data_IF_314314204846
#
_entry.id   IF_314314204846
#
_cell.length_a   1.000
_cell.length_b   1.000
_cell.length_c   1.000
_cell.angle_alpha   90.00
_cell.angle_beta   90.00
_cell.angle_gamma   90.00
#
_symmetry.space_group_name_H-M   'P 1'
#
loop_
_entity.id
_entity.type
_entity.pdbx_description
1 polymer ?
#
# COMPACT_ATOMS: atom_id res chain seq x y z
N UNK A 1 82.33 -32.26 -16.07
CA UNK A 1 80.61 -32.52 -16.50
C UNK A 1 80.00 -32.93 -15.79
N UNK A 2 78.80 -32.15 -15.49
CA UNK A 2 77.90 -32.82 -15.07
C UNK A 2 76.39 -31.98 -15.48
N UNK A 3 75.48 -32.15 -16.53
CA UNK A 3 74.52 -32.06 -17.18
C UNK A 3 72.98 -32.26 -15.95
N UNK A 4 72.58 -31.19 -15.14
CA UNK A 4 71.52 -30.97 -14.35
C UNK A 4 70.27 -31.24 -15.28
N UNK A 5 69.56 -32.47 -15.23
CA UNK A 5 68.81 -32.54 -16.51
C UNK A 5 67.31 -32.13 -15.22
N UNK A 6 66.72 -30.89 -15.13
CA UNK A 6 65.50 -30.82 -14.52
C UNK A 6 65.06 -31.27 -14.92
N UNK A 7 63.81 -32.61 -15.65
CA UNK A 7 62.65 -31.97 -16.03
C UNK A 7 61.52 -31.81 -14.79
N UNK A 8 61.18 -30.75 -15.10
CA UNK A 8 59.58 -30.31 -14.67
C UNK A 8 58.63 -30.19 -15.41
N UNK A 9 58.53 -31.47 -15.56
CA UNK A 9 56.87 -31.86 -15.75
C UNK A 9 55.64 -31.05 -14.96
N UNK A 10 55.90 -30.19 -14.95
CA UNK A 10 54.67 -29.49 -13.73
C UNK A 10 53.48 -28.98 -15.49
N UNK A 11 52.55 -29.76 -15.35
CA UNK A 11 51.24 -29.59 -16.74
C UNK A 11 51.27 -28.47 -16.69
N UNK A 12 51.14 -27.82 -18.01
CA UNK A 12 51.43 -26.12 -18.10
C UNK A 12 49.47 -25.79 -18.07
N UNK A 13 49.42 -25.47 -17.40
CA UNK A 13 48.05 -24.57 -16.78
C UNK A 13 47.79 -23.40 -17.83
N UNK A 14 47.18 -23.93 -18.93
CA UNK A 14 47.13 -22.32 -19.68
C UNK A 14 46.71 -21.41 -18.94
N UNK A 15 47.51 -20.07 -19.35
CA UNK A 15 47.42 -19.22 -18.37
C UNK A 15 46.31 -18.51 -19.06
N UNK A 16 44.64 -17.93 -18.39
CA UNK A 16 43.60 -17.94 -19.32
C UNK A 16 43.33 -16.15 -19.41
N UNK A 17 42.61 -15.45 -20.01
CA UNK A 17 42.44 -14.19 -20.01
C UNK A 17 41.28 -13.36 -19.45
N UNK A 18 41.27 -12.31 -19.36
CA UNK A 18 39.79 -11.57 -18.14
C UNK A 18 39.09 -11.95 -19.12
N UNK A 19 38.95 -12.80 -20.07
CA UNK A 19 37.96 -13.23 -20.82
C UNK A 19 37.49 -14.71 -20.39
N UNK A 20 38.00 -15.18 -19.50
CA UNK A 20 37.73 -17.17 -19.51
C UNK A 20 38.73 -17.97 -20.79
N UNK A 21 39.01 -17.17 -21.86
CA UNK A 21 39.51 -18.09 -22.58
C UNK A 21 41.04 -18.10 -22.62
N UNK A 22 41.30 -19.41 -23.17
CA UNK A 22 43.00 -19.90 -23.33
C UNK A 22 43.89 -18.35 -23.87
N UNK A 23 45.06 -18.13 -23.18
CA UNK A 23 46.30 -17.51 -24.16
C UNK A 23 46.33 -18.24 -25.59
N UNK A 24 47.10 -17.54 -26.62
CA UNK A 24 47.19 -17.98 -27.47
C UNK A 24 48.88 -16.90 -27.80
N UNK A 25 49.96 -17.60 -28.55
CA UNK A 25 50.93 -17.04 -28.96
C UNK A 25 50.97 -16.15 -29.70
N UNK A 26 51.06 -15.05 -29.89
CA UNK A 26 50.95 -13.88 -30.96
C UNK A 26 52.24 -13.70 -31.54
N UNK A 27 52.16 -13.15 -32.65
CA UNK A 27 53.16 -12.71 -33.19
C UNK A 27 52.91 -10.89 -34.17
N UNK A 28 53.62 -9.69 -33.08
CA UNK A 28 53.16 -8.87 -33.64
C UNK A 28 54.27 -8.32 -34.81
N UNK A 29 54.14 -7.64 -35.94
CA UNK A 29 54.73 -7.04 -36.89
C UNK A 29 54.27 -5.73 -36.60
N UNK A 30 55.70 -4.80 -36.37
CA UNK A 30 55.67 -3.31 -35.95
C UNK A 30 56.97 -2.92 -36.53
N UNK A 31 57.32 -1.58 -36.82
CA UNK A 31 58.47 -1.08 -37.92
C UNK A 31 59.10 -1.27 -36.67
N UNK A 32 58.90 -0.99 -35.03
CA UNK A 32 59.98 -0.60 -33.78
C UNK A 32 60.10 -1.68 -33.26
N UNK A 33 59.04 -3.43 -33.69
CA UNK A 33 59.98 -4.05 -32.99
C UNK A 33 59.10 -5.61 -34.10
N UNK A 34 59.56 -5.89 -35.17
CA UNK A 34 59.49 -7.16 -36.09
C UNK A 34 59.36 -8.53 -35.35
N UNK A 35 58.49 -9.24 -35.36
CA UNK A 35 58.63 -10.65 -35.22
C UNK A 35 58.31 -10.41 -33.06
N UNK A 36 58.35 -9.33 -32.97
CA UNK A 36 58.10 -9.84 -31.34
C UNK A 36 56.93 -10.64 -31.06
N UNK A 37 57.19 -11.71 -30.06
CA UNK A 37 56.09 -13.00 -29.43
C UNK A 37 55.77 -12.23 -28.48
N UNK A 38 54.06 -12.57 -28.14
CA UNK A 38 53.66 -12.03 -27.14
C UNK A 38 52.45 -13.03 -26.66
N UNK A 39 52.12 -13.37 -25.68
CA UNK A 39 50.89 -14.35 -24.83
C UNK A 39 49.61 -13.39 -24.90
N UNK A 40 48.83 -13.43 -25.93
CA UNK A 40 47.69 -12.64 -25.80
C UNK A 40 46.39 -13.13 -25.74
N UNK A 41 44.94 -12.59 -25.56
CA UNK A 41 44.13 -12.98 -26.11
C UNK A 41 43.79 -13.32 -27.28
N UNK A 42 42.71 -14.60 -27.15
CA UNK A 42 42.47 -15.39 -28.79
C UNK A 42 41.79 -13.62 -29.69
N UNK A 43 41.07 -13.03 -28.81
CA UNK A 43 39.93 -12.00 -29.37
C UNK A 43 40.69 -10.33 -28.96
N UNK A 44 42.19 -10.21 -29.18
CA UNK A 44 43.00 -9.23 -29.44
C UNK A 44 43.00 -8.78 -30.21
N UNK A 45 42.47 -7.19 -30.38
CA UNK A 45 42.49 -6.24 -31.67
C UNK A 45 40.94 -7.14 -32.40
N UNK A 46 40.19 -7.31 -31.84
CA UNK A 46 38.61 -7.72 -32.54
C UNK A 46 37.63 -6.55 -31.73
N UNK A 47 36.93 -5.54 -32.41
CA UNK A 47 36.45 -4.50 -31.74
C UNK A 47 35.14 -4.93 -31.42
N UNK A 48 34.32 -6.33 -31.20
CA UNK A 48 33.38 -6.51 -30.99
C UNK A 48 32.96 -7.35 -29.74
N UNK A 49 34.16 -7.57 -28.76
CA UNK A 49 34.30 -8.73 -27.40
C UNK A 49 33.86 -8.05 -26.92
N UNK A 50 34.36 -6.29 -25.92
CA UNK A 50 33.33 -5.66 -25.16
C UNK A 50 32.09 -5.46 -24.84
N UNK A 51 31.96 -4.95 -26.58
CA UNK A 51 30.28 -4.16 -26.66
C UNK A 51 29.46 -5.24 -26.33
N UNK A 52 29.56 -6.43 -26.64
CA UNK A 52 28.54 -7.17 -26.41
C UNK A 52 27.98 -7.92 -25.36
N UNK A 53 28.93 -7.64 -24.06
CA UNK A 53 28.38 -8.19 -22.96
C UNK A 53 27.97 -6.63 -22.34
N UNK A 54 28.76 -5.42 -22.74
CA UNK A 54 28.32 -3.97 -21.89
C UNK A 54 26.68 -3.80 -22.28
N UNK A 55 25.98 -4.12 -23.82
CA UNK A 55 24.91 -3.72 -24.70
C UNK A 55 24.09 -5.05 -23.79
N UNK A 56 24.37 -6.07 -23.95
CA UNK A 56 23.24 -7.20 -22.89
C UNK A 56 23.11 -6.63 -21.38
N UNK A 57 24.38 -6.24 -20.44
CA UNK A 57 23.78 -5.66 -19.20
C UNK A 57 23.21 -4.11 -19.21
N UNK A 58 23.40 -3.27 -20.26
CA UNK A 58 22.31 -2.41 -20.06
C UNK A 58 20.40 -2.49 -20.71
N UNK A 59 20.59 -3.04 -21.49
CA UNK A 59 18.83 -3.73 -22.11
C UNK A 59 18.77 -4.42 -20.88
N UNK A 60 19.09 -5.62 -20.05
CA UNK A 60 18.65 -5.83 -18.83
C UNK A 60 18.32 -4.81 -17.82
N UNK A 61 19.40 -4.01 -17.59
CA UNK A 61 19.07 -3.22 -16.40
C UNK A 61 18.06 -2.74 -16.90
N UNK A 62 17.88 -1.71 -18.25
CA UNK A 62 16.80 -0.95 -18.37
C UNK A 62 15.26 -1.70 -18.34
N UNK A 63 15.45 -2.92 -18.86
CA UNK A 63 13.36 -3.61 -18.47
C UNK A 63 13.61 -3.77 -17.03
N UNK A 64 14.40 -4.24 -16.76
CA UNK A 64 14.42 -4.28 -14.75
C UNK A 64 13.82 -3.30 -14.28
N UNK A 65 14.54 -1.95 -14.36
CA UNK A 65 14.07 -0.47 -14.37
C UNK A 65 12.55 -0.26 -14.39
N UNK A 66 12.12 -0.20 -15.47
CA UNK A 66 10.84 -0.49 -15.91
C UNK A 66 9.90 -1.13 -15.39
N UNK A 67 10.45 -2.50 -15.53
CA UNK A 67 9.53 -3.01 -14.44
C UNK A 67 9.20 -2.66 -13.01
N UNK A 68 10.40 -2.41 -12.48
CA UNK A 68 10.13 -1.84 -10.66
C UNK A 68 9.10 -0.72 -10.96
N UNK A 69 9.68 0.13 -11.59
CA UNK A 69 8.84 1.93 -11.42
C UNK A 69 7.02 1.42 -12.23
N UNK A 70 6.86 0.08 -12.91
CA UNK A 70 5.65 -0.02 -13.21
C UNK A 70 5.28 -0.54 -12.16
N UNK A 71 5.55 -1.51 -10.91
CA UNK A 71 5.22 -1.88 -9.94
C UNK A 71 5.00 -1.05 -9.11
N UNK A 72 5.77 -0.21 -8.61
CA UNK A 72 5.51 0.96 -7.72
C UNK A 72 4.63 1.80 -8.02
N UNK A 73 4.21 2.19 -9.23
CA UNK A 73 2.82 2.99 -9.24
C UNK A 73 1.42 1.80 -9.49
N UNK A 74 1.19 0.64 -9.30
CA UNK A 74 0.62 -0.05 -9.17
C UNK A 74 0.26 -0.52 -7.80
N UNK A 75 1.22 -0.27 -6.98
CA UNK A 75 1.41 -0.54 -5.49
C UNK A 75 0.74 0.88 -4.90
N UNK A 76 0.99 2.34 -5.59
CA UNK A 76 0.52 3.43 -4.89
C UNK A 76 -0.94 3.42 -5.73
N UNK A 77 -1.25 3.33 -6.64
CA UNK A 77 -2.64 2.82 -6.97
C UNK A 77 -3.53 2.15 -6.24
N UNK A 78 -3.05 1.13 -5.84
CA UNK A 78 -3.71 -0.13 -4.88
C UNK A 78 -3.96 0.68 -3.23
N UNK A 79 -2.72 1.22 -3.37
CA UNK A 79 -2.97 2.30 -1.88
C UNK A 79 -3.86 3.09 -1.84
N UNK A 80 -3.78 3.79 -3.02
CA UNK A 80 -5.06 4.78 -2.57
C UNK A 80 -6.50 4.67 -3.11
N UNK A 81 -6.43 3.73 -3.97
CA UNK A 81 -7.94 2.69 -3.60
C UNK A 81 -8.17 2.48 -2.37
N UNK A 82 -7.04 1.55 -1.69
CA UNK A 82 -7.35 1.42 -0.44
C UNK A 82 -7.90 2.46 0.40
N UNK A 83 -7.25 3.39 0.43
CA UNK A 83 -7.56 4.49 1.50
C UNK A 83 -8.90 4.88 0.80
N UNK A 84 -9.23 5.20 0.05
CA UNK A 84 -10.87 5.62 -0.76
C UNK A 84 -11.52 5.01 0.06
N UNK A 85 -11.78 3.41 -0.26
CA UNK A 85 -12.42 2.76 0.63
C UNK A 85 -12.79 2.95 2.44
N UNK A 86 -11.61 2.40 2.44
CA UNK A 86 -11.18 2.83 3.98
C UNK A 86 -11.85 4.21 4.53
N UNK A 87 -11.59 5.25 4.00
CA UNK A 87 -12.36 6.53 4.09
C UNK A 87 -14.08 6.76 4.41
N UNK A 88 -14.46 6.21 3.04
CA UNK A 88 -15.81 5.74 2.98
C UNK A 88 -16.40 4.78 3.93
N UNK A 89 -15.87 3.85 4.32
CA UNK A 89 -16.30 2.43 5.33
C UNK A 89 -16.57 3.52 6.65
N UNK A 90 -15.37 4.21 7.14
CA UNK A 90 -15.39 5.03 8.17
C UNK A 90 -16.45 6.04 8.43
N UNK A 91 -16.84 6.32 7.24
CA UNK A 91 -17.74 7.64 7.24
C UNK A 91 -19.06 6.90 7.45
N UNK A 92 -19.48 6.00 6.90
CA UNK A 92 -20.79 5.03 6.41
C UNK A 92 -20.62 4.46 8.14
N UNK A 93 -19.78 3.84 8.54
CA UNK A 93 -19.53 3.67 9.98
C UNK A 93 -20.29 4.66 11.26
N UNK A 94 -19.61 5.65 10.88
CA UNK A 94 -19.97 6.65 12.04
C UNK A 94 -21.47 7.24 11.76
N UNK A 95 -21.72 7.62 10.56
CA UNK A 95 -23.54 7.75 10.30
C UNK A 95 -24.40 6.73 10.65
N UNK A 96 -23.81 5.54 11.08
CA UNK A 96 -24.80 4.46 11.80
C UNK A 96 -24.95 5.10 13.18
N UNK A 97 -23.57 5.01 14.04
CA UNK A 97 -23.54 5.83 15.40
C UNK A 97 -24.47 6.93 15.08
N UNK A 98 -24.45 7.85 14.58
CA UNK A 98 -25.48 9.09 14.56
C UNK A 98 -26.71 8.88 14.40
N UNK A 99 -27.14 7.97 13.27
CA UNK A 99 -28.33 7.74 13.46
C UNK A 99 -29.24 6.67 14.59
N UNK A 100 -28.07 5.92 15.12
CA UNK A 100 -28.88 5.47 16.45
C UNK A 100 -28.85 5.83 17.57
N UNK A 101 -28.17 7.22 17.67
CA UNK A 101 -27.79 8.25 18.57
C UNK A 101 -29.49 9.31 18.65
N UNK A 102 -29.36 9.55 17.75
CA UNK A 102 -30.76 10.78 17.17
C UNK A 102 -31.82 9.98 17.32
N UNK A 103 -32.07 8.04 17.20
CA UNK A 103 -33.54 7.66 16.75
C UNK A 103 -33.34 7.44 18.87
N UNK A 104 -32.66 7.24 19.72
CA UNK A 104 -32.58 7.08 20.93
C UNK A 104 -33.01 8.29 21.73
N UNK A 105 -32.74 9.65 21.05
CA UNK A 105 -32.96 11.05 21.72
C UNK A 105 -34.20 11.49 21.31
N UNK A 106 -34.77 11.06 19.81
CA UNK A 106 -35.96 11.18 19.69
C UNK A 106 -37.13 10.43 20.33
N UNK A 107 -36.74 8.93 21.17
CA UNK A 107 -37.89 8.39 21.81
C UNK A 107 -37.63 9.04 23.62
N UNK A 108 -36.39 9.20 23.65
CA UNK A 108 -36.47 10.07 25.20
C UNK A 108 -37.26 11.39 24.75
N UNK A 109 -37.12 12.52 23.86
CA UNK A 109 -37.71 13.23 23.62
C UNK A 109 -39.42 13.32 23.49
N UNK A 110 -39.94 12.24 22.88
CA UNK A 110 -41.34 11.82 22.83
C UNK A 110 -41.85 11.61 23.74
N UNK A 111 -40.97 10.39 24.96
CA UNK A 111 -41.29 10.02 26.73
C UNK A 111 -41.54 11.30 27.30
N UNK A 112 -40.59 12.41 27.08
CA UNK A 112 -40.56 13.53 27.87
C UNK A 112 -42.12 14.23 27.38
N UNK A 113 -42.24 14.16 25.95
CA UNK A 113 -43.49 15.15 26.07
C UNK A 113 -44.92 14.75 26.24
N UNK A 114 -45.00 13.06 26.20
CA UNK A 114 -46.54 12.08 26.51
C UNK A 114 -46.11 12.57 28.20
N UNK A 115 -44.99 12.59 29.00
CA UNK A 115 -45.43 13.19 30.61
C UNK A 115 -45.69 14.88 30.77
N UNK A 116 -45.30 15.33 29.93
CA UNK A 116 -45.81 16.64 30.22
C UNK A 116 -47.28 17.27 29.71
N UNK A 117 -47.43 16.35 28.64
CA UNK A 117 -49.17 16.24 28.18
C UNK A 117 -49.80 15.67 29.29
N UNK A 118 -49.70 14.60 29.76
CA UNK A 118 -49.94 14.09 30.77
C UNK A 118 -50.30 14.39 32.28
N UNK A 119 -49.34 15.24 32.66
CA UNK A 119 -49.20 16.65 33.60
C UNK A 119 -50.35 17.47 33.32
N UNK A 120 -50.51 17.98 32.21
CA UNK A 120 -51.26 18.72 31.78
C UNK A 120 -52.61 18.33 31.82
N UNK A 121 -52.55 17.05 31.47
CA UNK A 121 -54.33 16.75 31.42
C UNK A 121 -54.70 16.65 33.20
N UNK A 122 -53.42 15.77 33.83
CA UNK A 122 -53.85 15.55 35.40
C UNK A 122 -54.25 17.44 36.06
N UNK A 123 -53.60 18.59 35.37
CA UNK A 123 -53.51 19.77 36.24
C UNK A 123 -55.22 20.55 35.17
N UNK A 124 -55.55 20.01 34.61
CA UNK A 124 -57.27 20.16 33.78
C UNK A 124 -58.22 19.62 34.83
N UNK A 125 -57.97 18.18 35.33
CA UNK A 125 -58.50 17.31 35.96
C UNK A 125 -58.59 18.06 37.13
N UNK A 126 -57.93 18.42 37.94
CA UNK A 126 -57.93 19.19 39.68
C UNK A 126 -58.74 20.50 39.41
N UNK A 127 -58.32 21.42 38.37
CA UNK A 127 -59.02 22.68 38.00
C UNK A 127 -60.65 22.13 37.73
N UNK A 128 -61.53 21.30 37.26
CA UNK A 128 -62.63 20.87 37.15
C UNK A 128 -63.45 20.27 38.32
N UNK A 129 -62.91 19.88 39.48
CA UNK A 129 -63.41 19.06 40.47
C UNK A 129 -63.81 19.87 41.70
N UNK A 130 -63.58 21.08 41.62
CA UNK A 130 -63.94 21.90 43.02
C UNK A 130 -65.63 23.17 42.32
N UNK A 131 -66.48 22.74 41.46
CA UNK A 131 -67.68 23.21 40.73
C UNK A 131 -69.04 22.13 41.24
N UNK A 132 -68.70 21.27 41.95
CA UNK A 132 -70.07 20.39 41.47
C UNK A 132 -70.35 19.73 43.27
N UNK A 133 -70.79 20.62 44.07
CA UNK A 133 -70.88 20.27 45.43
C UNK A 133 -71.98 21.20 45.98
N UNK A 134 -73.41 21.78 45.28
CA UNK A 134 -74.45 22.40 46.19
C UNK A 134 -75.63 22.23 45.53
N UNK A 135 -76.42 20.63 46.07
CA UNK A 135 -77.77 20.31 45.89
C UNK A 135 -78.04 21.40 47.41
N UNK A 136 -79.25 21.95 46.79
CA UNK A 136 -79.84 22.67 47.81
C UNK A 136 -81.57 22.25 47.73
N UNK A 137 -82.20 21.87 48.13
CA UNK A 137 -83.58 21.55 49.04
C UNK A 137 -84.46 22.37 48.24
N UNK A 138 -86.20 22.05 47.29
CA UNK A 138 -87.34 22.29 47.29
C UNK A 138 -87.86 22.73 48.99
N UNK A 139 -88.56 23.56 49.09
CA UNK A 139 -89.92 23.36 49.94
C UNK A 139 -90.76 23.41 49.71
N UNK A 140 -91.86 22.74 49.97
CA UNK A 140 -93.48 22.58 50.13
C UNK A 140 -93.90 23.84 51.01
N UNK A 141 -95.74 24.55 50.89
CA UNK A 141 -96.53 24.57 51.68
C UNK A 141 -96.26 26.25 52.01
N UNK A 142 -98.04 26.41 51.93
CA UNK A 142 -99.02 26.89 52.75
C UNK A 142 -98.87 28.66 53.44
N UNK A 143 -100.06 29.32 52.64
CA UNK A 143 -100.69 30.23 53.52
C UNK A 143 -101.50 31.15 52.07
N UNK A 144 -102.69 31.42 52.10
CA UNK A 144 -103.99 31.88 53.23
C UNK A 144 -104.63 32.27 52.43
#
# INVERSE_FOLDING_TARGET
MSSISSNNSHGMQFARCRCGEKVVLKTVWTESNPGRRFLGCSNYGRHNFWHKVSFTLSITFFLVANLFMSLVLIISSMIRMGFSLASKMYLLNDSHKLFVNMSHLGKVLNSALDQFLGGLAFNHSLASGHLSSRSFRHPNNLAG
#
